data_IF_346625477525
#
_entry.id   IF_346625477525
#
_cell.length_a   1.000
_cell.length_b   1.000
_cell.length_c   1.000
_cell.angle_alpha   90.00
_cell.angle_beta   90.00
_cell.angle_gamma   90.00
#
_symmetry.space_group_name_H-M   'P 1'
#
loop_
_entity.id
_entity.type
_entity.pdbx_description
1 polymer ?
#
# COMPACT_ATOMS: atom_id res chain seq x y z
N UNK A 1 27.12 17.61 -0.19
CA UNK A 1 27.20 16.80 -0.14
C UNK A 1 25.83 15.75 0.37
N UNK A 2 25.09 16.07 0.90
CA UNK A 2 23.74 14.89 1.32
C UNK A 2 22.46 15.44 -0.20
N UNK A 3 22.78 16.23 -1.00
CA UNK A 3 22.17 16.96 -1.64
C UNK A 3 22.40 16.16 -3.19
N UNK A 4 23.79 15.87 -3.17
CA UNK A 4 23.88 14.86 -4.29
C UNK A 4 23.74 12.99 -4.25
N UNK A 5 24.08 12.74 -2.98
CA UNK A 5 23.79 11.61 -2.37
C UNK A 5 22.07 11.12 -2.96
N UNK A 6 21.31 12.12 -2.43
CA UNK A 6 19.80 12.03 -2.72
C UNK A 6 19.55 12.48 -4.17
N UNK A 7 20.23 12.73 -4.88
CA UNK A 7 19.99 13.22 -6.51
C UNK A 7 20.61 11.68 -7.32
N UNK A 8 21.84 10.91 -6.55
CA UNK A 8 22.00 9.63 -6.90
C UNK A 8 21.01 8.58 -6.86
N UNK A 9 20.32 8.89 -5.31
CA UNK A 9 19.37 7.93 -5.25
C UNK A 9 18.25 7.73 -5.98
N UNK A 10 17.76 9.01 -6.33
CA UNK A 10 16.67 9.23 -7.29
C UNK A 10 17.21 9.11 -8.68
N UNK A 11 18.09 8.74 -9.10
CA UNK A 11 18.62 8.43 -10.38
C UNK A 11 18.76 7.19 -10.33
N UNK A 12 18.93 5.94 -9.20
CA UNK A 12 18.37 4.76 -9.32
C UNK A 12 17.21 3.92 -9.19
N UNK A 13 16.95 4.76 -7.93
CA UNK A 13 15.42 4.32 -7.81
C UNK A 13 14.14 4.76 -8.49
N UNK A 14 14.07 6.08 -9.37
CA UNK A 14 13.22 6.37 -10.23
C UNK A 14 12.96 5.69 -11.55
N UNK A 15 14.18 5.03 -12.66
CA UNK A 15 14.10 4.08 -13.74
C UNK A 15 13.78 2.84 -12.99
N UNK A 16 14.00 2.25 -12.10
CA UNK A 16 14.00 0.94 -11.25
C UNK A 16 12.07 0.85 -11.10
N UNK A 17 11.56 1.99 -10.65
CA UNK A 17 10.19 1.90 -10.41
C UNK A 17 9.26 1.72 -11.78
N UNK A 18 9.90 2.67 -12.70
CA UNK A 18 9.15 3.56 -13.98
C UNK A 18 9.00 2.41 -14.86
N UNK A 19 10.26 1.36 -15.08
CA UNK A 19 10.11 0.11 -15.56
C UNK A 19 9.42 -0.77 -15.16
N UNK A 20 9.46 -1.37 -13.66
CA UNK A 20 8.37 -2.08 -12.95
C UNK A 20 7.02 -2.00 -13.59
N UNK A 21 6.29 -0.55 -13.19
CA UNK A 21 5.28 0.04 -13.49
C UNK A 21 4.91 0.01 -15.15
N UNK A 22 5.58 0.09 -15.62
CA UNK A 22 5.36 0.51 -17.58
C UNK A 22 5.39 -1.79 -18.25
N UNK A 23 6.57 -2.29 -17.08
CA UNK A 23 5.98 -3.66 -17.56
C UNK A 23 5.30 -4.63 -17.00
N UNK A 24 4.41 -3.68 -15.69
CA UNK A 24 2.90 -4.23 -14.86
C UNK A 24 1.84 -3.27 -16.08
N UNK A 25 2.16 -2.46 -16.84
CA UNK A 25 1.14 -2.45 -17.31
C UNK A 25 0.61 -3.50 -18.79
N UNK A 26 2.41 -3.52 -19.40
CA UNK A 26 1.96 -4.76 -20.66
C UNK A 26 1.77 -5.56 -20.24
N UNK A 27 2.17 -6.52 -19.33
CA UNK A 27 1.24 -7.76 -18.45
C UNK A 27 0.11 -7.75 -18.51
N UNK A 28 -0.16 -6.64 -17.69
CA UNK A 28 -2.25 -6.57 -17.65
C UNK A 28 -2.90 -6.88 -19.26
N UNK A 29 -2.23 -5.80 -20.02
CA UNK A 29 -2.63 -5.31 -21.57
C UNK A 29 -2.34 -7.02 -21.77
N UNK A 30 -1.35 -7.46 -21.82
CA UNK A 30 -1.08 -8.72 -22.80
C UNK A 30 -1.83 -9.75 -22.49
N UNK A 31 -2.44 -9.75 -21.08
CA UNK A 31 -2.90 -10.72 -20.12
C UNK A 31 -4.69 -10.97 -20.75
N UNK A 32 -5.42 -9.06 -20.78
CA UNK A 32 -6.24 -8.93 -21.22
C UNK A 32 -6.51 -9.76 -22.77
N UNK A 33 -5.73 -9.37 -23.59
CA UNK A 33 -5.72 -9.70 -25.00
C UNK A 33 -5.70 -11.39 -25.08
N UNK A 34 -4.46 -12.22 -24.41
CA UNK A 34 -4.44 -13.50 -24.59
C UNK A 34 -5.62 -14.52 -23.79
N UNK A 35 -6.49 -13.92 -22.54
CA UNK A 35 -7.39 -14.44 -21.93
C UNK A 35 -8.40 -14.20 -23.47
N UNK A 36 -8.73 -13.04 -24.30
CA UNK A 36 -9.84 -13.48 -24.88
C UNK A 36 -9.85 -14.39 -26.33
N UNK A 37 -8.03 -14.78 -26.42
CA UNK A 37 -7.79 -15.45 -27.27
C UNK A 37 -7.65 -17.42 -27.01
N UNK A 38 -8.58 -17.30 -25.99
CA UNK A 38 -8.43 -18.58 -25.00
C UNK A 38 -7.25 -19.22 -24.42
N UNK A 39 -5.85 -18.53 -24.20
CA UNK A 39 -4.53 -18.82 -24.03
C UNK A 39 -4.26 -18.60 -22.83
N UNK A 40 -4.70 -18.67 -21.78
CA UNK A 40 -4.54 -18.36 -19.74
C UNK A 40 -2.81 -18.76 -19.71
N UNK A 41 -2.40 -20.01 -20.19
CA UNK A 41 -1.15 -20.46 -20.23
C UNK A 41 0.43 -19.76 -20.74
N UNK A 42 -0.26 -19.09 -21.61
CA UNK A 42 0.64 -18.47 -22.48
C UNK A 42 1.02 -16.83 -21.24
N UNK A 43 0.47 -16.55 -20.15
CA UNK A 43 0.67 -15.53 -19.92
C UNK A 43 1.52 -15.63 -18.30
N UNK A 44 2.31 -16.94 -18.17
CA UNK A 44 3.27 -17.50 -17.61
C UNK A 44 4.51 -17.08 -18.74
N UNK A 45 4.19 -16.82 -19.75
CA UNK A 45 5.91 -16.25 -20.76
C UNK A 45 5.90 -14.68 -21.05
N UNK A 46 4.52 -14.18 -21.10
CA UNK A 46 4.85 -12.67 -20.99
C UNK A 46 5.18 -12.71 -19.76
N UNK A 47 5.27 -12.89 -18.72
CA UNK A 47 5.49 -12.19 -17.34
C UNK A 47 7.09 -12.76 -17.34
N UNK A 48 7.26 -13.93 -17.42
CA UNK A 48 8.76 -13.95 -18.14
C UNK A 48 9.38 -13.10 -18.70
N UNK A 49 9.11 -12.78 -19.88
CA UNK A 49 9.57 -12.09 -20.87
C UNK A 49 9.74 -10.64 -20.61
N UNK A 50 8.46 -9.87 -20.33
CA UNK A 50 8.85 -8.64 -19.81
C UNK A 50 9.15 -8.68 -18.77
N UNK A 51 9.62 -9.43 -17.88
CA UNK A 51 10.51 -9.02 -16.56
C UNK A 51 12.44 -8.95 -17.18
N UNK A 52 11.95 -10.21 -17.76
CA UNK A 52 13.67 -10.11 -19.06
C UNK A 52 14.05 -8.82 -19.59
N UNK A 53 12.85 -8.43 -19.84
CA UNK A 53 13.56 -7.37 -20.48
C UNK A 53 13.10 -5.76 -19.87
N UNK A 54 12.13 -5.57 -18.51
CA UNK A 54 12.47 -4.88 -18.14
C UNK A 54 13.79 -4.90 -17.10
N UNK A 55 14.23 -6.05 -16.92
CA UNK A 55 15.75 -6.10 -16.25
C UNK A 55 16.41 -5.93 -17.03
N UNK A 56 16.93 -6.19 -18.38
CA UNK A 56 17.88 -5.72 -19.67
C UNK A 56 17.95 -4.36 -19.58
N UNK A 57 16.19 -3.72 -20.01
CA UNK A 57 16.55 -2.22 -20.13
C UNK A 57 16.77 -1.37 -18.80
N UNK A 58 16.89 -1.61 -17.85
CA UNK A 58 17.25 -1.23 -16.69
C UNK A 58 18.97 -1.21 -16.59
N UNK A 59 19.47 -2.56 -16.98
CA UNK A 59 20.83 -2.81 -17.32
C UNK A 59 21.82 -1.66 -18.17
N UNK A 60 20.60 -1.67 -19.15
CA UNK A 60 21.55 -0.66 -20.04
C UNK A 60 21.34 0.90 -19.29
N UNK A 61 20.36 1.00 -18.66
CA UNK A 61 19.44 2.49 -18.46
C UNK A 61 20.79 2.88 -17.38
N UNK A 62 21.27 1.67 -16.42
CA UNK A 62 22.33 2.07 -15.30
C UNK A 62 23.60 1.95 -16.19
N UNK A 63 23.99 1.44 -16.91
CA UNK A 63 25.19 1.84 -18.10
C UNK A 63 26.07 0.27 -17.03
N UNK A 64 25.38 -0.91 -16.71
CA UNK A 64 25.90 -2.59 -16.00
C UNK A 64 25.87 -3.37 -16.83
N UNK A 65 26.70 -4.45 -16.84
CA UNK A 65 26.14 -5.91 -17.34
C UNK A 65 25.26 -6.11 -17.12
N UNK A 66 24.77 -7.62 -17.48
CA UNK A 66 23.56 -8.26 -17.32
C UNK A 66 24.04 -9.12 -15.72
N UNK A 67 25.11 -9.16 -16.13
CA UNK A 67 25.88 -10.21 -14.79
C UNK A 67 26.06 -9.62 -13.54
N UNK A 68 26.24 -8.26 -13.51
CA UNK A 68 26.44 -7.20 -12.52
C UNK A 68 25.10 -6.84 -11.87
N UNK A 69 23.65 -6.37 -12.12
CA UNK A 69 22.89 -6.25 -11.84
C UNK A 69 22.01 -7.13 -10.79
N UNK A 70 22.25 -8.72 -10.60
CA UNK A 70 21.60 -9.26 -9.59
C UNK A 70 22.61 -8.57 -8.15
N UNK A 71 23.84 -8.18 -8.34
CA UNK A 71 24.70 -7.74 -7.59
C UNK A 71 24.38 -6.25 -7.31
N UNK A 72 23.86 -5.68 -7.86
CA UNK A 72 23.86 -4.29 -7.99
C UNK A 72 22.37 -3.95 -7.31
N UNK A 73 21.32 -4.94 -7.53
CA UNK A 73 19.54 -4.88 -7.20
C UNK A 73 20.18 -5.54 -5.23
N UNK A 74 20.83 -6.47 -5.10
CA UNK A 74 21.43 -6.84 -3.98
C UNK A 74 21.93 -5.84 -3.34
N UNK A 75 22.83 -4.87 -3.63
CA UNK A 75 23.48 -3.54 -2.67
C UNK A 75 22.11 -2.68 -2.26
N UNK A 76 21.16 -2.76 -3.17
CA UNK A 76 20.40 -1.82 -3.21
C UNK A 76 19.41 -2.15 -1.74
N UNK A 77 19.14 -3.37 -1.92
CA UNK A 77 18.12 -4.53 -0.55
C UNK A 77 18.87 -4.28 0.89
N UNK A 78 20.57 -5.30 0.65
CA UNK A 78 21.32 -5.12 1.60
C UNK A 78 22.32 -3.99 1.24
N UNK A 79 22.13 -2.59 2.21
CA UNK A 79 23.06 -1.45 2.07
C UNK A 79 24.19 -2.21 3.52
N UNK A 80 24.82 -1.68 3.33
CA UNK A 80 26.01 -1.75 4.46
C UNK A 80 25.26 -0.83 6.20
N UNK A 81 24.28 -0.69 6.16
CA UNK A 81 23.56 0.69 7.65
C UNK A 81 22.59 -0.47 8.27
N UNK A 82 22.70 -0.62 9.34
CA UNK A 82 22.33 -1.33 10.45
C UNK A 82 20.64 -1.08 10.30
N UNK A 83 20.34 -0.16 10.26
CA UNK A 83 19.13 0.71 9.92
C UNK A 83 18.14 0.09 8.73
N UNK A 84 18.70 -0.33 7.48
CA UNK A 84 17.43 -1.07 6.77
C UNK A 84 17.99 -2.53 6.86
N UNK A 85 19.02 -3.20 7.25
CA UNK A 85 18.90 -4.48 8.00
C UNK A 85 17.43 -4.68 9.34
N UNK A 86 17.62 -3.39 10.03
CA UNK A 86 16.35 -3.58 11.01
C UNK A 86 15.61 -3.10 10.63
N UNK A 87 15.09 -2.95 9.64
CA UNK A 87 13.92 -2.77 8.83
C UNK A 87 13.24 -3.54 7.79
N UNK A 88 13.90 -4.18 7.23
CA UNK A 88 13.84 -5.33 6.81
C UNK A 88 13.43 -6.94 7.54
N UNK A 89 14.35 -6.83 8.65
CA UNK A 89 13.94 -7.67 9.66
C UNK A 89 12.57 -7.34 10.40
N UNK A 90 12.08 -6.23 10.56
CA UNK A 90 10.38 -5.64 11.15
C UNK A 90 10.11 -5.99 10.10
N UNK A 91 10.28 -5.53 8.61
CA UNK A 91 9.37 -5.95 7.25
C UNK A 91 9.00 -6.95 7.20
N UNK A 92 9.79 -7.92 7.10
CA UNK A 92 9.65 -9.43 7.25
C UNK A 92 8.76 -10.46 7.85
N UNK A 93 9.27 -9.88 9.12
CA UNK A 93 8.08 -9.90 10.68
C UNK A 93 6.40 -9.39 10.20
N UNK A 94 6.57 -8.24 9.68
CA UNK A 94 4.96 -7.90 9.34
C UNK A 94 4.25 -8.83 8.33
N UNK A 95 5.25 -9.16 7.01
CA UNK A 95 4.59 -10.02 6.14
C UNK A 95 4.84 -11.57 6.42
N UNK A 96 5.78 -12.01 7.62
CA UNK A 96 5.31 -13.33 7.82
C UNK A 96 4.01 -13.65 8.83
N UNK A 97 3.83 -12.70 9.56
CA UNK A 97 2.75 -12.82 10.31
C UNK A 97 1.32 -12.38 9.69
N UNK A 98 1.92 -11.33 8.32
CA UNK A 98 0.09 -11.47 7.75
C UNK A 98 0.28 -12.59 6.59
N UNK A 99 1.21 -13.16 6.04
CA UNK A 99 0.64 -14.71 5.87
C UNK A 99 0.13 -15.61 6.46
N UNK A 100 0.86 -16.03 7.67
CA UNK A 100 -0.03 -16.86 8.81
C UNK A 100 -1.43 -16.78 9.68
N UNK A 101 -1.51 -15.16 9.62
CA UNK A 101 -3.13 -14.92 10.03
C UNK A 101 -3.55 -14.88 8.69
N UNK A 102 -3.39 -14.80 7.32
CA UNK A 102 -3.89 -14.91 5.73
C UNK A 102 -4.33 -16.56 6.11
N UNK A 103 -3.23 -17.36 6.22
CA UNK A 103 -3.48 -18.96 6.39
C UNK A 103 -4.82 -19.31 7.30
N UNK A 104 -4.54 -18.62 8.59
CA UNK A 104 -5.25 -19.10 9.45
C UNK A 104 -6.74 -18.68 9.30
N UNK A 105 -7.12 -17.75 8.85
CA UNK A 105 -8.35 -17.03 8.47
C UNK A 105 -8.69 -17.58 6.93
N UNK A 106 -7.80 -18.07 6.39
CA UNK A 106 -8.48 -19.13 5.47
C UNK A 106 -8.70 -20.13 5.84
N UNK A 107 -8.05 -20.78 6.56
CA UNK A 107 -8.61 -22.35 7.57
C UNK A 107 -9.58 -22.26 7.95
N UNK A 108 -10.20 -21.14 8.36
CA UNK A 108 -11.71 -20.83 9.06
C UNK A 108 -12.65 -20.75 8.32
N UNK A 109 -12.31 -20.18 7.12
CA UNK A 109 -13.37 -20.06 5.94
C UNK A 109 -14.11 -18.71 5.68
N UNK A 110 -14.11 -18.21 6.82
CA UNK A 110 -14.62 -16.66 7.32
C UNK A 110 -13.90 -15.91 7.89
N UNK A 111 -13.75 -14.50 6.74
CA UNK A 111 -13.28 -13.04 7.53
C UNK A 111 -14.20 -12.16 7.93
N UNK A 112 -13.91 -11.74 8.63
CA UNK A 112 -14.50 -10.28 8.90
C UNK A 112 -14.36 -8.71 8.86
N UNK A 113 -14.88 -7.92 8.72
CA UNK A 113 -14.08 -6.63 9.13
C UNK A 113 -12.88 -6.44 9.62
N UNK A 114 -13.13 -7.40 11.12
CA UNK A 114 -11.97 -7.18 11.95
C UNK A 114 -10.65 -7.72 11.30
N UNK A 115 -10.91 -8.99 10.71
CA UNK A 115 -9.63 -9.61 10.12
C UNK A 115 -8.88 -8.54 8.98
N UNK A 116 -9.77 -7.82 8.39
CA UNK A 116 -9.13 -6.97 7.12
C UNK A 116 -8.55 -6.06 8.12
N UNK A 117 -8.70 -5.17 9.27
CA UNK A 117 -8.25 -4.41 9.97
C UNK A 117 -6.53 -4.75 10.24
N UNK A 118 -5.91 -6.56 10.50
CA UNK A 118 -5.00 -6.60 10.62
C UNK A 118 -4.01 -6.32 8.89
N UNK A 119 -4.25 -6.43 8.18
CA UNK A 119 -3.93 -5.87 7.36
C UNK A 119 -3.47 -4.59 6.94
N UNK A 120 -4.36 -3.47 7.82
CA UNK A 120 -4.38 -2.65 7.75
C UNK A 120 -3.51 -2.04 8.81
N UNK A 121 -3.19 -2.96 10.18
CA UNK A 121 -1.73 -2.12 10.55
C UNK A 121 -0.28 -2.59 9.97
N UNK A 122 -0.55 -3.95 9.99
CA UNK A 122 1.06 -4.21 9.21
C UNK A 122 1.45 -3.50 7.91
N UNK A 123 0.39 -2.72 7.21
CA UNK A 123 1.21 -2.14 6.05
C UNK A 123 1.34 -0.96 6.51
N UNK A 124 0.80 -0.13 7.53
CA UNK A 124 0.77 1.08 8.50
C UNK A 124 1.90 0.83 9.33
N UNK A 125 2.75 -0.38 9.78
CA UNK A 125 3.55 -0.63 10.31
C UNK A 125 5.13 -0.20 9.58
N UNK A 126 4.52 -1.11 8.63
CA UNK A 126 5.88 -1.46 7.36
C UNK A 126 6.08 -0.01 6.65
N UNK A 127 4.93 1.26 6.45
CA UNK A 127 5.48 2.54 5.90
C UNK A 127 5.80 3.20 6.77
N UNK A 128 5.11 3.23 8.17
CA UNK A 128 5.09 4.51 8.73
C UNK A 128 6.67 4.26 9.56
N UNK A 129 7.20 2.92 9.51
CA UNK A 129 8.89 2.97 10.10
C UNK A 129 9.81 3.19 8.38
N UNK A 130 9.54 2.65 7.15
CA UNK A 130 10.08 3.17 6.48
C UNK A 130 10.24 4.36 6.26
N UNK A 131 8.70 5.27 6.68
CA UNK A 131 8.96 6.52 6.26
C UNK A 131 9.61 7.75 6.70
N UNK A 132 10.17 7.20 8.08
CA UNK A 132 10.84 8.14 9.08
C UNK A 132 12.72 7.07 9.05
N UNK A 133 12.36 6.47 9.11
CA UNK A 133 13.63 5.43 8.66
C UNK A 133 14.62 4.89 7.83
N UNK A 134 13.66 5.25 6.58
CA UNK A 134 14.55 5.03 4.57
C UNK A 134 13.49 5.21 4.03
N UNK A 135 13.01 6.48 3.71
CA UNK A 135 11.88 6.88 2.56
C UNK A 135 12.13 6.91 1.72
N UNK A 136 13.29 6.57 1.25
CA UNK A 136 13.13 6.50 -0.54
C UNK A 136 13.26 4.95 -0.89
N UNK A 137 13.63 3.90 -0.25
CA UNK A 137 13.75 2.70 -0.37
C UNK A 137 12.14 2.35 -0.23
N UNK A 138 11.24 2.89 0.86
CA UNK A 138 10.26 2.72 1.33
C UNK A 138 9.05 3.06 0.07
N UNK A 139 9.50 4.78 -0.42
CA UNK A 139 8.68 5.13 -1.46
C UNK A 139 8.82 3.61 -3.04
N UNK A 140 9.87 2.90 -3.64
CA UNK A 140 10.75 2.49 -4.38
C UNK A 140 9.64 1.17 -3.77
N UNK A 141 10.24 0.42 -2.84
CA UNK A 141 9.07 -0.70 -1.73
C UNK A 141 7.37 -0.56 -2.41
N UNK A 142 6.91 0.40 -1.82
CA UNK A 142 5.66 0.63 -2.50
C UNK A 142 5.02 0.55 -3.88
N UNK A 143 6.42 1.44 -4.66
CA UNK A 143 5.36 1.12 -6.34
C UNK A 143 5.80 -0.37 -6.61
N UNK A 144 6.68 -1.06 -6.25
CA UNK A 144 7.04 -2.56 -6.48
C UNK A 144 5.85 -3.18 -5.93
N UNK A 145 5.61 -3.63 -4.39
CA UNK A 145 4.89 -4.20 -3.84
C UNK A 145 3.30 -3.78 -4.51
N UNK A 146 3.11 -2.54 -5.22
CA UNK A 146 1.88 -2.37 -5.65
C UNK A 146 1.95 -3.46 -7.28
N UNK A 147 3.09 -3.44 -8.18
CA UNK A 147 3.13 -3.98 -9.52
C UNK A 147 3.03 -5.37 -8.90
N UNK A 148 3.38 -5.76 -7.61
CA UNK A 148 3.59 -7.30 -7.27
C UNK A 148 1.89 -7.91 -7.22
N UNK A 149 1.10 -6.93 -6.35
CA UNK A 149 -0.54 -7.55 -5.81
C UNK A 149 -1.35 -7.46 -7.45
N UNK A 150 -0.50 -6.17 -8.53
CA UNK A 150 -1.69 -6.44 -9.62
C UNK A 150 -1.15 -7.72 -10.47
N UNK A 151 -0.13 -7.93 -10.61
CA UNK A 151 0.40 -9.20 -11.21
C UNK A 151 0.19 -10.54 -10.53
N UNK A 152 -0.31 -10.83 -9.14
CA UNK A 152 -0.77 -11.81 -8.51
C UNK A 152 -2.16 -11.43 -9.16
N UNK A 153 -2.88 -10.29 -8.95
CA UNK A 153 -4.75 -10.32 -9.34
C UNK A 153 -4.49 -10.46 -10.71
N UNK A 154 -3.68 -10.60 -11.41
CA UNK A 154 -3.88 -11.06 -12.75
C UNK A 154 -3.72 -12.35 -13.05
N UNK A 155 -2.67 -12.81 -12.56
CA UNK A 155 -3.22 -14.48 -12.63
C UNK A 155 -4.04 -15.09 -11.83
N UNK A 156 -4.58 -14.71 -10.89
CA UNK A 156 -6.01 -15.07 -10.06
C UNK A 156 -6.76 -14.91 -10.88
N UNK A 157 -7.17 -13.48 -11.23
CA UNK A 157 -8.06 -13.30 -12.37
C UNK A 157 -9.02 -13.68 -13.51
N UNK A 158 -7.32 -13.81 -14.16
CA UNK A 158 -7.22 -14.79 -15.47
C UNK A 158 -7.39 -16.39 -15.76
N UNK A 159 -7.27 -17.07 -14.51
CA UNK A 159 -7.14 -18.42 -13.76
C UNK A 159 -5.77 -19.07 -14.74
N UNK A 160 -4.55 -18.05 -14.18
CA UNK A 160 -3.87 -18.76 -14.65
C UNK A 160 -2.76 -20.25 -14.54
N UNK A 161 -2.98 -20.95 -14.56
CA UNK A 161 -2.21 -22.15 -13.97
C UNK A 161 -0.62 -22.24 -13.30
N UNK A 162 -0.03 -22.55 -12.70
CA UNK A 162 -0.64 -23.38 -11.83
C UNK A 162 -1.24 -22.91 -10.41
N UNK A 163 -1.64 -20.96 -10.72
CA UNK A 163 -1.45 -20.14 -9.67
C UNK A 163 -3.11 -20.31 -8.98
N UNK A 164 -4.00 -20.42 -10.21
CA UNK A 164 -5.46 -20.09 -10.16
C UNK A 164 -5.95 -20.93 -8.57
N UNK A 165 -5.79 -21.97 -8.78
CA UNK A 165 -6.26 -22.82 -7.06
C UNK A 165 -6.10 -21.88 -5.54
N UNK A 166 -5.04 -21.99 -5.52
CA UNK A 166 -4.30 -21.44 -4.57
C UNK A 166 -4.62 -19.72 -4.22
N UNK A 167 -4.14 -18.91 -5.42
CA UNK A 167 -4.45 -18.04 -4.68
C UNK A 167 -6.05 -17.69 -4.92
N UNK A 168 -6.97 -18.26 -5.44
CA UNK A 168 -8.70 -18.49 -4.74
C UNK A 168 -8.88 -18.89 -4.03
N UNK A 169 -8.22 -19.53 -3.10
CA UNK A 169 -8.62 -20.32 -1.93
C UNK A 169 -7.63 -20.08 -0.73
N UNK A 170 -6.69 -18.56 -1.14
CA UNK A 170 -5.83 -17.64 -0.18
C UNK A 170 -6.52 -16.51 -0.22
N UNK A 171 -6.79 -16.02 -1.53
CA UNK A 171 -7.53 -14.68 -1.38
C UNK A 171 -9.50 -14.08 -1.32
N UNK A 172 -9.82 -15.26 -2.19
CA UNK A 172 -11.23 -14.84 -1.82
C UNK A 172 -12.27 -15.32 -0.71
N UNK A 173 -11.84 -15.71 0.26
CA UNK A 173 -12.03 -15.61 2.11
C UNK A 173 -11.89 -13.85 2.86
N UNK A 174 -11.26 -12.99 1.70
CA UNK A 174 -11.09 -11.52 2.07
C UNK A 174 -11.41 -11.13 1.37
N UNK A 175 -12.37 -11.03 0.38
CA UNK A 175 -13.17 -10.65 -0.55
C UNK A 175 -14.17 -9.52 0.33
N UNK A 176 -14.17 -8.55 -0.03
CA UNK A 176 -15.10 -7.16 0.55
C UNK A 176 -16.51 -7.19 -0.30
N UNK A 177 -17.16 -6.25 -0.04
CA UNK A 177 -18.84 -6.13 -0.59
C UNK A 177 -18.19 -5.09 -1.87
N UNK A 178 -16.77 -4.40 -1.64
CA UNK A 178 -16.44 -3.25 -2.31
C UNK A 178 -15.77 -4.52 -3.70
N UNK A 179 -15.26 -5.40 -3.86
CA UNK A 179 -14.46 -6.15 -4.69
C UNK A 179 -15.86 -7.02 -5.56
N UNK A 180 -15.34 -7.21 -6.71
CA UNK A 180 -16.42 -7.57 -8.03
C UNK A 180 -15.73 -9.03 -8.54
N UNK A 181 -15.37 -9.38 -9.81
CA UNK A 181 -14.88 -10.05 -10.11
C UNK A 181 -12.92 -10.05 -10.19
N UNK A 182 -12.48 -8.87 -9.71
CA UNK A 182 -11.86 -8.37 -9.56
C UNK A 182 -11.33 -7.98 -8.09
N UNK A 183 -10.43 -8.49 -7.19
CA UNK A 183 -10.03 -7.97 -5.75
C UNK A 183 -9.26 -6.94 -5.77
N UNK A 184 -9.88 -5.74 -5.70
CA UNK A 184 -9.60 -4.17 -5.76
C UNK A 184 -8.58 -3.86 -4.00
N UNK A 185 -9.87 -4.14 -3.28
CA UNK A 185 -9.28 -3.81 -1.71
C UNK A 185 -8.04 -3.60 -1.48
N UNK A 186 -7.20 -5.07 -1.62
CA UNK A 186 -5.93 -5.12 -1.19
C UNK A 186 -5.18 -3.70 -2.12
N UNK A 187 -5.22 -3.93 -3.22
CA UNK A 187 -4.50 -2.95 -4.21
C UNK A 187 -5.00 -1.23 -3.64
N UNK A 188 -6.02 -1.19 -3.58
CA UNK A 188 -6.49 0.22 -2.90
C UNK A 188 -5.89 0.58 -1.68
N UNK A 189 -5.84 -1.05 -0.75
CA UNK A 189 -5.31 -0.54 0.70
C UNK A 189 -3.85 0.04 0.44
N UNK A 190 -2.85 -0.80 -0.32
CA UNK A 190 -1.54 -0.64 -0.70
C UNK A 190 -1.39 1.42 -1.31
N UNK A 191 -2.59 1.13 -2.01
CA UNK A 191 -2.61 2.71 -3.20
C UNK A 191 -2.91 3.90 -1.61
N UNK A 192 -3.70 3.60 -0.96
CA UNK A 192 -4.19 4.46 0.09
C UNK A 192 -3.58 4.90 0.88
N UNK A 193 -2.96 4.02 1.52
CA UNK A 193 -1.12 4.52 2.38
C UNK A 193 -0.24 4.98 1.98
N UNK A 194 0.60 4.59 0.72
CA UNK A 194 1.39 4.88 0.04
C UNK A 194 1.36 6.28 -1.10
N UNK A 195 0.07 6.66 -1.27
CA UNK A 195 -0.51 7.68 -2.28
C UNK A 195 -0.26 9.21 -1.97
N UNK A 196 0.37 9.41 -0.99
CA UNK A 196 0.65 10.76 -0.17
C UNK A 196 2.23 10.90 -0.18
N UNK A 197 2.42 9.58 -0.30
CA UNK A 197 4.50 9.72 -0.61
C UNK A 197 4.78 9.74 -1.94
N UNK A 198 3.95 9.54 -2.21
CA UNK A 198 4.08 8.92 -4.13
C UNK A 198 3.78 10.74 -4.73
N UNK A 199 2.85 11.15 -4.09
CA UNK A 199 2.33 12.63 -4.74
C UNK A 199 3.58 13.82 -4.14
N UNK A 200 3.78 13.53 -3.14
CA UNK A 200 5.50 14.24 -2.55
C UNK A 200 6.55 13.36 -2.41
N UNK A 201 7.38 13.01 -3.51
CA UNK A 201 8.15 12.05 -3.20
C UNK A 201 9.04 12.84 -3.06
N UNK A 202 9.48 14.08 -3.07
CA UNK A 202 11.09 14.84 -2.76
C UNK A 202 11.28 15.92 -1.73
N UNK A 203 10.33 15.84 -0.83
CA UNK A 203 10.41 16.20 0.51
C UNK A 203 11.66 15.55 1.50
N UNK A 204 12.49 16.73 1.68
CA UNK A 204 13.41 16.55 2.54
C UNK A 204 13.84 15.80 3.97
N UNK A 205 12.66 16.00 4.99
CA UNK A 205 11.99 15.28 5.48
C UNK A 205 10.20 14.99 5.67
N UNK A 206 9.76 13.94 6.68
CA UNK A 206 8.83 13.70 6.22
C UNK A 206 7.79 14.58 7.27
N UNK A 207 6.60 15.23 6.59
CA UNK A 207 5.42 16.08 6.52
C UNK A 207 4.18 15.03 6.88
N UNK A 208 2.99 15.88 7.92
CA UNK A 208 2.18 15.50 8.40
C UNK A 208 1.32 15.01 7.03
N UNK A 209 1.17 15.15 6.14
CA UNK A 209 0.06 14.63 4.60
C UNK A 209 0.92 13.62 4.32
N UNK A 210 1.93 12.96 4.32
CA UNK A 210 2.69 11.58 4.09
C UNK A 210 1.98 10.81 5.12
N UNK A 211 1.42 11.00 6.11
CA UNK A 211 0.58 10.54 7.01
C UNK A 211 -0.52 9.76 6.93
N UNK A 212 -1.17 11.15 5.80
CA UNK A 212 -2.75 10.96 5.43
C UNK A 212 -3.05 10.09 5.17
N UNK A 213 -2.38 8.75 4.27
CA UNK A 213 -3.00 7.69 4.13
C UNK A 213 -3.22 6.75 5.06
N UNK A 214 -2.20 6.78 6.21
CA UNK A 214 -2.08 5.83 7.45
C UNK A 214 -3.22 6.14 8.72
N UNK A 215 -3.02 7.97 8.68
CA UNK A 215 -4.25 8.32 9.68
C UNK A 215 -5.56 8.52 9.25
N UNK A 216 -5.87 8.27 7.90
CA UNK A 216 -7.21 7.54 7.32
C UNK A 216 -7.74 6.36 7.55
N UNK A 217 -6.55 5.58 6.86
CA UNK A 217 -7.21 4.28 6.11
C UNK A 217 -6.97 3.08 7.57
N UNK A 218 -5.18 3.37 8.02
CA UNK A 218 -4.59 2.27 8.69
C UNK A 218 -5.54 2.82 10.22
N UNK A 219 -5.48 4.38 10.90
CA UNK A 219 -5.85 4.35 12.28
C UNK A 219 -7.30 4.85 12.45
N UNK A 220 -7.76 5.61 11.67
CA UNK A 220 -9.08 6.47 11.07
C UNK A 220 -9.85 5.21 11.26
N UNK A 221 -10.17 4.48 9.87
CA UNK A 221 -11.03 3.47 9.60
C UNK A 221 -10.82 2.44 10.34
N UNK A 222 -10.18 2.05 10.79
CA UNK A 222 -9.63 0.75 12.10
C UNK A 222 -10.85 1.05 13.13
N UNK A 223 -10.06 2.12 13.80
CA UNK A 223 -10.96 2.51 14.70
C UNK A 223 -12.33 2.45 14.94
N UNK A 224 -12.65 3.18 13.66
CA UNK A 224 -14.11 3.32 13.06
C UNK A 224 -14.81 1.79 13.46
N UNK A 225 -14.27 1.39 12.65
CA UNK A 225 -15.06 -0.08 12.59
C UNK A 225 -15.19 -1.02 13.43
N UNK A 226 -14.22 -0.42 14.77
CA UNK A 226 -14.25 -1.82 16.36
C UNK A 226 -15.06 -0.89 16.72
N UNK A 227 -14.85 0.40 16.83
CA UNK A 227 -15.58 0.95 17.68
C UNK A 227 -17.46 0.80 17.32
N UNK A 228 -17.63 0.84 15.95
CA UNK A 228 -18.96 1.09 15.56
C UNK A 228 -19.65 0.05 15.93
N UNK A 229 -18.56 -1.18 15.28
CA UNK A 229 -19.10 -2.28 15.56
C UNK A 229 -19.40 -2.90 16.95
N UNK A 230 -18.94 -2.20 18.05
CA UNK A 230 -19.08 -2.57 19.57
C UNK A 230 -20.18 -2.25 20.36
N UNK A 231 -19.93 -0.31 19.84
CA UNK A 231 -20.63 0.53 20.97
C UNK A 231 -21.40 1.22 20.01
N UNK A 232 -21.29 1.05 18.78
CA UNK A 232 -22.94 1.65 17.52
C UNK A 232 -23.96 1.48 17.82
N UNK A 233 -24.99 2.73 18.48
CA UNK A 233 -26.21 2.40 18.51
C UNK A 233 -26.42 3.44 17.39
N UNK A 234 -26.49 4.33 17.43
CA UNK A 234 -26.58 5.77 16.85
C UNK A 234 -26.30 6.02 15.08
N UNK A 235 -27.33 5.81 14.44
CA UNK A 235 -26.79 5.15 12.66
C UNK A 235 -27.07 6.56 12.50
N UNK A 236 -26.26 6.81 10.85
CA UNK A 236 -26.38 8.14 10.37
C UNK A 236 -27.96 7.73 9.67
N UNK A 237 -28.79 8.77 8.81
CA UNK A 237 -29.80 8.73 8.50
C UNK A 237 -29.23 7.93 7.29
N UNK A 238 -30.45 6.69 6.95
CA UNK A 238 -30.28 5.78 5.46
C UNK A 238 -28.67 5.93 5.24
N UNK A 239 -27.45 5.11 6.64
CA UNK A 239 -26.29 4.77 6.52
C UNK A 239 -26.17 3.44 7.23
N UNK A 240 -25.34 2.52 6.84
CA UNK A 240 -25.01 1.82 7.68
C UNK A 240 -23.66 2.06 9.04
N UNK A 241 -23.18 3.17 8.39
CA UNK A 241 -22.23 3.81 9.70
C UNK A 241 -22.69 4.51 10.86
N UNK A 242 -22.09 4.42 12.29
CA UNK A 242 -23.06 4.93 13.28
C UNK A 242 -22.19 6.39 13.97
N UNK A 243 -22.80 7.16 14.62
CA UNK A 243 -22.24 8.14 14.28
C UNK A 243 -21.12 8.23 16.15
N UNK A 244 -21.06 7.13 16.89
CA UNK A 244 -19.89 6.55 17.17
C UNK A 244 -18.69 6.40 16.85
N UNK A 245 -18.68 5.90 15.82
CA UNK A 245 -18.09 5.19 14.74
C UNK A 245 -17.13 6.18 14.20
N UNK A 246 -17.99 7.56 13.52
CA UNK A 246 -17.21 8.79 12.66
C UNK A 246 -16.55 9.55 14.21
N UNK A 247 -16.96 9.63 15.49
CA UNK A 247 -16.05 10.32 16.54
C UNK A 247 -14.99 9.67 16.89
N UNK A 248 -15.08 7.90 17.28
CA UNK A 248 -13.83 7.50 17.26
C UNK A 248 -12.77 7.59 16.22
N UNK A 249 -13.07 7.98 15.38
CA UNK A 249 -12.16 8.14 14.42
C UNK A 249 -11.94 9.19 14.24
N UNK A 250 -12.82 10.66 14.27
CA UNK A 250 -12.38 11.67 14.83
C UNK A 250 -11.46 12.06 15.92
N UNK A 251 -11.30 11.26 16.95
CA UNK A 251 -10.51 11.29 17.92
C UNK A 251 -9.28 10.35 17.57
N UNK A 252 -9.46 9.15 16.92
CA UNK A 252 -7.93 8.56 16.81
C UNK A 252 -7.03 9.23 15.68
N UNK A 253 -7.51 9.67 14.53
CA UNK A 253 -7.13 10.61 13.65
C UNK A 253 -6.06 11.59 14.43
N UNK A 254 -7.01 12.30 15.23
CA UNK A 254 -6.39 13.49 16.10
C UNK A 254 -5.47 13.56 16.44
N UNK A 255 -5.60 12.48 17.70
CA UNK A 255 -4.44 11.96 18.54
C UNK A 255 -2.92 11.51 17.68
N UNK A 256 -3.20 10.52 16.48
CA UNK A 256 -2.41 9.54 15.93
C UNK A 256 -1.45 11.20 15.01
N UNK A 257 -2.23 12.30 14.28
CA UNK A 257 -1.42 13.09 13.86
C UNK A 257 -0.96 13.90 14.81
N UNK A 258 -1.18 13.99 15.81
CA UNK A 258 -0.91 14.99 17.52
C UNK A 258 0.46 14.34 17.69
N UNK A 259 0.40 12.75 17.70
CA UNK A 259 1.65 12.32 18.23
C UNK A 259 3.08 12.33 17.44
N UNK A 260 2.10 12.43 16.20
CA UNK A 260 3.19 11.96 14.89
C UNK A 260 3.79 13.76 14.38
N UNK A 261 3.88 14.76 14.80
CA UNK A 261 4.05 16.00 14.61
C UNK A 261 5.37 16.66 14.97
N UNK A 262 5.64 16.01 16.51
CA UNK A 262 6.87 16.51 16.80
C UNK A 262 8.30 15.79 15.79
N UNK A 263 7.37 14.50 15.08
CA UNK A 263 8.63 14.02 14.28
C UNK A 263 8.38 14.19 12.54
N UNK A 264 7.50 15.12 12.77
CA UNK A 264 7.54 15.90 10.99
C UNK A 264 8.32 17.11 11.10
N UNK A 265 8.25 17.82 9.90
CA UNK A 265 8.83 19.45 10.07
C UNK A 265 8.02 20.25 10.52
N UNK A 266 8.93 20.89 11.66
CA UNK A 266 8.18 22.00 12.36
C UNK A 266 7.51 23.34 11.53
N UNK A 267 6.28 23.20 12.20
CA UNK A 267 5.50 24.30 11.64
C UNK A 267 4.15 24.30 10.65
N UNK A 268 4.47 22.95 9.70
CA UNK A 268 2.86 22.78 8.96
C UNK A 268 1.48 22.97 8.90
N UNK A 269 1.18 22.46 10.01
CA UNK A 269 -0.15 22.42 10.52
C UNK A 269 -0.34 22.44 12.36
N UNK A 270 -1.13 23.72 12.61
CA UNK A 270 -2.11 23.79 13.34
C UNK A 270 -2.66 22.82 14.50
N UNK A 271 -3.00 22.53 15.66
CA UNK A 271 -3.87 21.64 16.30
C UNK A 271 -5.01 21.75 15.98
N UNK A 272 -5.38 22.79 15.20
CA UNK A 272 -7.00 23.39 15.09
C UNK A 272 -7.36 22.24 13.53
N UNK A 273 -5.78 22.85 12.48
CA UNK A 273 -5.97 22.25 11.47
C UNK A 273 -6.36 20.55 11.45
N UNK A 274 -5.34 19.85 12.41
CA UNK A 274 -5.63 18.46 12.87
C UNK A 274 -7.27 17.94 12.98
N UNK A 275 -7.56 18.72 13.80
CA UNK A 275 -8.97 18.79 14.49
C UNK A 275 -9.75 18.50 13.43
N UNK A 276 -9.78 19.85 11.92
CA UNK A 276 -10.57 19.85 11.28
C UNK A 276 -10.07 18.89 10.56
N UNK A 277 -9.35 18.23 9.93
CA UNK A 277 -8.66 17.57 8.75
C UNK A 277 -9.71 16.04 9.75
N UNK A 278 -9.35 15.47 10.74
CA UNK A 278 -9.91 14.74 11.27
C UNK A 278 -11.51 14.72 11.29
N UNK A 279 -11.89 15.60 11.89
CA UNK A 279 -13.38 15.76 11.23
C UNK A 279 -14.25 15.62 9.84
N UNK A 280 -13.54 16.63 8.84
CA UNK A 280 -13.90 16.27 7.51
C UNK A 280 -13.52 14.75 7.10
N UNK A 281 -12.38 13.90 7.01
CA UNK A 281 -12.26 13.02 7.10
C UNK A 281 -13.85 11.51 7.46
N UNK A 282 -13.91 11.72 9.27
CA UNK A 282 -14.55 11.09 9.14
C UNK A 282 -16.50 11.73 9.06
N UNK A 283 -16.49 12.64 8.13
CA UNK A 283 -17.83 13.00 7.53
C UNK A 283 -17.66 12.15 6.35
N UNK A 284 -16.83 12.31 5.80
CA UNK A 284 -16.80 11.84 4.31
C UNK A 284 -16.69 9.76 4.29
N UNK A 285 -16.06 9.86 5.62
CA UNK A 285 -16.62 8.44 6.03
C UNK A 285 -17.76 8.12 6.20
N UNK A 286 -18.37 8.79 7.00
CA UNK A 286 -19.58 8.55 6.93
C UNK A 286 -20.94 8.52 5.80
N UNK A 287 -20.48 9.23 4.76
CA UNK A 287 -21.15 9.31 4.20
C UNK A 287 -20.53 8.60 2.55
N UNK A 288 -19.84 8.41 2.39
CA UNK A 288 -18.71 7.51 1.73
C UNK A 288 -19.13 6.02 1.46
N UNK A 289 -19.37 5.24 0.37
CA UNK A 289 -19.74 3.83 0.16
C UNK A 289 -18.53 3.47 -0.94
N UNK A 290 -17.84 2.34 -0.78
CA UNK A 290 -17.08 1.52 -1.68
C UNK A 290 -15.66 2.16 -2.41
N UNK A 291 -15.33 3.61 -1.59
CA UNK A 291 -14.39 4.41 -2.43
C UNK A 291 -13.21 4.55 -1.13
N UNK A 292 -13.43 4.56 0.07
CA UNK A 292 -12.63 5.34 1.44
C UNK A 292 -11.53 4.49 1.43
N UNK A 293 -11.38 3.55 0.82
CA UNK A 293 -9.60 3.43 0.42
C UNK A 293 -8.67 4.42 -0.29
N UNK A 294 -9.12 5.34 -1.30
CA UNK A 294 -8.15 6.27 -2.12
C UNK A 294 -9.06 7.66 -1.52
N UNK A 295 -9.77 7.81 -1.35
CA UNK A 295 -10.86 9.26 -1.24
C UNK A 295 -10.42 10.15 0.23
N UNK A 296 -10.74 9.10 1.08
CA UNK A 296 -9.64 9.37 2.44
C UNK A 296 -8.41 10.14 2.64
N UNK A 297 -7.29 8.97 2.04
CA UNK A 297 -5.86 9.63 1.79
C UNK A 297 -5.85 10.75 1.16
N UNK A 298 -6.61 11.10 -0.05
CA UNK A 298 -6.28 12.07 -0.76
C UNK A 298 -6.83 13.38 -0.04
N UNK A 299 -7.84 13.44 0.39
CA UNK A 299 -8.24 14.62 1.26
C UNK A 299 -7.69 14.93 2.28
N UNK A 300 -7.08 13.64 3.09
CA UNK A 300 -6.53 14.00 4.33
C UNK A 300 -5.20 14.66 3.86
N UNK A 301 -4.39 14.66 2.52
CA UNK A 301 -3.18 15.03 2.03
C UNK A 301 -3.17 16.38 1.46
N UNK A 302 -4.50 16.57 0.92
CA UNK A 302 -4.63 18.01 0.38
C UNK A 302 -4.92 18.62 1.63
N UNK A 303 -5.41 18.71 2.83
CA UNK A 303 -6.14 19.79 3.46
C UNK A 303 -4.96 19.96 4.41
N UNK A 304 -3.80 18.38 4.65
CA UNK A 304 -2.41 18.86 5.93
C UNK A 304 -1.64 19.45 5.23
#
# INVERSE_FOLDING_TARGET
FRGAIQAAMKAVYGPLAEIAVGGTAVIVVSSMLLSKAGQPTMINAVVLVVVCLAMALYSILMNLSLLELPFFLWGIVFDSTNSRLFLLLFWSLNVAASIAFGVFVSTTGQSSTMHRKFFHLTVSLIYVSGLFFDRDFIWLSGWLMICIFVIIEVFRFFKVPPWKEQLNDFLLVFKDEQDSAVLLTPIFLLFGVFLPLFLSPNSKSPNLYHLAGVAAVGVGDSVAAIIGSKFGITRWPRRKKTVEGSLAMTVAIAMFLTMARPFCVFHASSCLLIVFVSLVLAAIEAFTENVDNIILPIVGYLLL
#
